data_IF_612094775693
#
_entry.id   IF_612094775693
#
_cell.length_a   1.000
_cell.length_b   1.000
_cell.length_c   1.000
_cell.angle_alpha   90.00
_cell.angle_beta   90.00
_cell.angle_gamma   90.00
#
_symmetry.space_group_name_H-M   'P 1'
#
loop_
_entity.id
_entity.type
_entity.pdbx_description
1 polymer ?
#
# COMPACT_ATOMS: atom_id res chain seq x y z
N UNK A 1 6.88 8.60 10.38
CA UNK A 1 5.82 7.83 10.47
C UNK A 1 6.65 6.16 11.34
N UNK A 2 6.28 6.54 12.36
CA UNK A 2 6.79 5.02 13.50
C UNK A 2 5.83 4.13 13.10
N UNK A 3 4.46 3.97 13.03
CA UNK A 3 3.67 3.31 12.97
C UNK A 3 3.58 2.33 11.25
N UNK A 4 4.36 3.02 10.30
CA UNK A 4 5.00 2.83 9.10
C UNK A 4 6.21 1.70 9.58
N UNK A 5 7.09 2.21 10.33
CA UNK A 5 8.23 1.53 10.17
C UNK A 5 8.10 0.32 11.15
N UNK A 6 6.75 0.20 12.28
CA UNK A 6 6.65 -0.82 12.87
C UNK A 6 6.34 -1.77 11.89
N UNK A 7 5.10 -1.62 11.24
CA UNK A 7 4.56 -2.72 10.12
C UNK A 7 5.86 -3.48 9.29
N UNK A 8 6.82 -2.42 8.76
CA UNK A 8 7.47 -3.06 7.76
C UNK A 8 8.54 -3.69 8.48
N UNK A 9 8.99 -3.86 9.49
CA UNK A 9 9.78 -4.14 11.01
C UNK A 9 9.00 -5.80 10.98
N UNK A 10 8.22 -5.22 11.29
CA UNK A 10 7.37 -7.03 11.79
C UNK A 10 6.79 -7.80 10.75
N UNK A 11 6.49 -7.04 9.26
CA UNK A 11 6.58 -7.76 8.58
C UNK A 11 7.88 -8.76 8.15
N UNK A 12 9.36 -8.01 7.68
CA UNK A 12 10.02 -8.68 7.89
C UNK A 12 10.73 -9.81 9.17
N UNK A 13 10.20 -9.52 10.16
CA UNK A 13 10.39 -10.28 11.28
C UNK A 13 9.72 -11.59 11.07
N UNK A 14 8.49 -11.56 10.82
CA UNK A 14 7.11 -12.82 10.68
C UNK A 14 7.96 -13.50 9.77
N UNK A 15 8.47 -12.86 8.41
CA UNK A 15 8.90 -13.72 7.20
C UNK A 15 9.82 -14.23 6.86
N UNK A 16 10.51 -14.02 8.18
CA UNK A 16 11.93 -14.81 8.03
C UNK A 16 11.68 -16.00 9.35
N UNK A 17 11.17 -15.83 10.16
CA UNK A 17 10.78 -16.63 11.29
C UNK A 17 9.45 -18.02 10.93
N UNK A 18 8.91 -17.34 9.77
CA UNK A 18 7.88 -18.37 9.39
C UNK A 18 8.18 -18.87 7.72
N UNK A 19 9.91 -18.23 6.96
CA UNK A 19 9.84 -18.71 5.80
C UNK A 19 10.23 -19.98 5.25
N UNK A 20 10.78 -20.79 6.69
CA UNK A 20 11.16 -22.26 5.99
C UNK A 20 9.58 -22.95 6.62
N UNK A 21 8.50 -22.49 6.97
CA UNK A 21 7.25 -23.57 7.14
C UNK A 21 6.44 -23.16 5.77
N UNK A 22 7.00 -22.18 5.25
CA UNK A 22 6.19 -22.22 3.76
C UNK A 22 5.42 -21.00 3.89
N UNK A 23 5.15 -20.19 5.19
CA UNK A 23 4.73 -18.93 4.86
C UNK A 23 5.31 -17.28 4.54
N UNK A 24 4.10 -16.86 3.92
CA UNK A 24 4.43 -15.84 3.10
C UNK A 24 4.04 -14.79 3.34
N UNK A 25 5.03 -13.74 4.30
CA UNK A 25 4.24 -12.54 5.08
C UNK A 25 5.32 -11.23 4.23
N UNK A 26 4.04 -10.78 3.78
CA UNK A 26 4.46 -9.06 3.37
C UNK A 26 3.70 -8.21 3.67
N UNK A 27 4.16 -6.62 3.39
CA UNK A 27 2.64 -5.70 3.45
C UNK A 27 2.24 -4.74 2.06
N UNK A 28 1.80 -3.91 2.30
CA UNK A 28 0.79 -3.57 1.15
C UNK A 28 1.38 -1.79 2.09
N UNK A 29 1.62 -1.02 0.77
CA UNK A 29 1.78 0.77 1.49
C UNK A 29 0.86 1.16 0.68
N UNK A 30 -0.31 1.82 0.82
CA UNK A 30 -0.82 2.43 -0.16
C UNK A 30 -0.69 3.59 0.02
N UNK A 31 -0.64 4.64 -1.48
CA UNK A 31 -0.52 6.18 -1.11
C UNK A 31 -2.11 6.53 -1.05
N UNK A 32 -1.99 7.73 -0.93
CA UNK A 32 -3.52 8.54 -1.34
C UNK A 32 -4.49 7.55 -1.78
N UNK A 33 -5.67 6.87 -0.92
CA UNK A 33 -6.71 6.29 -2.16
C UNK A 33 -7.54 7.26 -1.73
N UNK A 34 -8.70 7.16 -2.58
CA UNK A 34 -10.09 7.34 -3.04
C UNK A 34 -11.08 6.77 -2.13
N UNK A 35 -11.68 6.98 -1.11
CA UNK A 35 -12.24 6.29 0.13
C UNK A 35 -13.11 6.81 0.80
N UNK A 36 -14.43 6.52 1.42
CA UNK A 36 -14.91 7.17 1.89
C UNK A 36 -14.59 8.49 3.13
N UNK A 37 -13.48 8.35 3.82
CA UNK A 37 -12.90 8.92 4.47
C UNK A 37 -12.18 9.96 4.13
N UNK A 38 -11.57 9.95 2.62
CA UNK A 38 -11.09 11.25 1.83
C UNK A 38 -12.43 11.81 1.06
N UNK A 39 -13.51 11.02 1.00
CA UNK A 39 -14.52 12.12 1.02
C UNK A 39 -15.09 12.98 2.08
N UNK A 40 -15.25 12.59 3.43
CA UNK A 40 -15.81 13.15 4.38
C UNK A 40 -14.67 14.26 4.68
N UNK A 41 -13.49 13.74 4.08
CA UNK A 41 -12.36 14.75 4.50
C UNK A 41 -12.65 16.52 3.52
N UNK A 42 -12.53 15.83 2.27
CA UNK A 42 -12.67 16.80 1.35
C UNK A 42 -14.08 17.60 1.22
N UNK A 43 -14.74 16.82 1.66
CA UNK A 43 -16.64 16.98 1.97
C UNK A 43 -17.10 17.59 0.53
N UNK A 44 -16.84 16.86 -0.46
CA UNK A 44 -17.30 17.18 -2.06
C UNK A 44 -16.32 18.16 -2.57
N UNK A 45 -15.45 18.49 -1.97
CA UNK A 45 -14.30 19.85 -2.77
C UNK A 45 -13.70 18.96 -3.47
N UNK A 46 -14.02 19.66 -4.63
CA UNK A 46 -13.37 19.17 -5.71
C UNK A 46 -11.61 19.62 -5.85
N UNK A 47 -11.24 20.65 -5.51
CA UNK A 47 -10.35 21.36 -4.94
C UNK A 47 -9.04 20.50 -4.24
N UNK A 48 -9.54 20.47 -3.15
CA UNK A 48 -8.83 19.46 -2.21
C UNK A 48 -8.99 17.87 -2.53
N UNK A 49 -9.80 17.71 -3.35
CA UNK A 49 -9.53 16.59 -3.67
C UNK A 49 -8.22 16.67 -4.94
N UNK A 50 -7.93 17.90 -5.78
CA UNK A 50 -7.47 17.67 -6.96
C UNK A 50 -5.57 18.27 -6.51
N UNK A 51 -5.68 18.55 -5.03
CA UNK A 51 -4.38 18.82 -4.15
C UNK A 51 -3.96 17.39 -3.59
N UNK A 52 -4.63 16.47 -3.57
CA UNK A 52 -4.18 15.07 -2.60
C UNK A 52 -3.89 14.43 -3.90
N UNK A 53 -4.58 14.64 -5.11
CA UNK A 53 -4.15 14.15 -6.24
C UNK A 53 -2.92 14.39 -6.89
N UNK A 54 -2.96 15.69 -6.84
CA UNK A 54 -1.44 16.51 -7.47
C UNK A 54 -0.45 15.97 -6.51
N UNK A 55 -0.50 15.44 -5.46
CA UNK A 55 0.86 14.86 -4.46
C UNK A 55 1.65 13.77 -4.69
N UNK A 56 0.26 12.61 -5.71
CA UNK A 56 0.90 11.70 -6.66
C UNK A 56 1.71 12.31 -7.72
N UNK A 57 2.83 11.28 -8.06
CA UNK A 57 3.74 11.61 -9.16
C UNK A 57 2.80 11.30 -10.30
N UNK A 58 2.06 9.98 -10.32
CA UNK A 58 0.94 9.46 -11.15
C UNK A 58 -0.39 10.44 -11.98
N UNK A 59 0.07 11.71 -10.63
CA UNK A 59 -1.64 12.78 -10.94
C UNK A 59 -2.92 12.79 -10.39
N UNK A 60 -3.04 11.65 -9.90
CA UNK A 60 -4.36 10.49 -9.12
C UNK A 60 -4.17 10.02 -8.17
N UNK A 61 -5.32 10.27 -7.39
CA UNK A 61 -5.71 9.06 -6.06
C UNK A 61 -5.88 8.10 -7.10
N UNK A 62 -5.53 6.74 -5.79
CA UNK A 62 -5.64 5.41 -6.12
C UNK A 62 -6.69 4.78 -5.86
N UNK A 63 -7.10 3.69 -6.63
CA UNK A 63 -8.32 2.94 -5.67
C UNK A 63 -8.69 1.76 -4.62
N UNK A 64 -9.41 1.55 -4.34
CA UNK A 64 -8.93 0.82 -3.21
C UNK A 64 -8.84 -0.87 -3.45
N UNK A 65 -9.47 -0.52 -5.16
CA UNK A 65 -9.44 -1.76 -6.27
C UNK A 65 -7.76 -2.42 -6.48
N UNK A 66 -7.12 -1.23 -6.43
CA UNK A 66 -6.08 -1.70 -7.26
C UNK A 66 -5.04 -1.72 -5.93
N UNK A 67 -5.66 -0.94 -5.03
CA UNK A 67 -4.73 -1.53 -3.46
C UNK A 67 -4.63 -3.20 -3.32
N UNK A 68 -6.42 -3.77 -3.41
CA UNK A 68 -6.79 -4.99 -3.52
C UNK A 68 -6.32 -6.21 -4.09
N UNK A 69 -5.77 -5.26 -5.90
CA UNK A 69 -5.11 -6.34 -6.51
C UNK A 69 -3.76 -6.62 -6.50
N UNK A 70 -3.08 -5.15 -5.85
CA UNK A 70 -1.98 -6.00 -5.04
C UNK A 70 -1.63 -6.99 -4.00
N UNK A 71 -2.57 -6.88 -3.09
CA UNK A 71 -2.75 -7.93 -2.36
C UNK A 71 -3.45 -9.09 -2.19
N UNK A 72 -4.26 -9.08 -3.38
CA UNK A 72 -4.49 -10.56 -4.00
C UNK A 72 -3.32 -11.03 -4.79
N UNK A 73 -2.50 -10.31 -5.64
CA UNK A 73 -1.40 -11.20 -6.07
C UNK A 73 -0.06 -11.31 -4.99
N UNK A 74 -0.06 -10.44 -3.78
CA UNK A 74 0.98 -11.11 -3.48
C UNK A 74 0.89 -12.45 -2.49
N UNK A 75 -0.72 -12.62 -2.21
CA UNK A 75 -1.49 -13.80 -1.53
C UNK A 75 -1.44 -14.53 -2.71
N UNK A 76 -1.79 -14.83 -3.79
CA UNK A 76 -1.65 -15.85 -4.88
C UNK A 76 -0.02 -16.68 -5.28
N UNK A 77 -0.25 -17.90 -5.26
CA UNK A 77 1.11 -18.83 -6.08
C UNK A 77 1.93 -17.84 -7.11
N UNK A 78 1.01 -16.86 -7.65
CA UNK A 78 2.18 -16.47 -8.45
C UNK A 78 3.73 -15.74 -8.03
N UNK A 79 2.96 -15.19 -6.85
CA UNK A 79 4.26 -14.31 -6.04
C UNK A 79 4.82 -15.40 -4.94
N UNK A 80 4.84 -17.12 -5.07
CA UNK A 80 5.46 -17.71 -4.80
C UNK A 80 7.07 -17.26 -3.89
N UNK A 81 7.55 -16.63 -4.56
CA UNK A 81 9.55 -16.54 -4.02
C UNK A 81 9.31 -15.28 -3.32
N UNK A 82 7.91 -14.04 -2.68
CA UNK A 82 7.74 -12.38 -2.67
C UNK A 82 7.48 -13.33 -1.03
N UNK A 83 8.70 -12.80 -0.24
CA UNK A 83 8.28 -12.38 1.58
C UNK A 83 9.20 -11.68 1.92
N UNK A 84 8.92 -10.53 2.50
CA UNK A 84 9.30 -9.96 3.83
C UNK A 84 9.21 -8.57 2.72
N UNK A 85 8.44 -7.88 1.95
CA UNK A 85 8.61 -6.88 1.01
C UNK A 85 7.26 -6.10 1.97
N UNK A 86 7.51 -4.70 1.88
CA UNK A 86 6.38 -3.54 1.74
C UNK A 86 6.46 -3.10 0.61
N UNK A 87 5.53 -3.78 -0.26
CA UNK A 87 4.91 -3.07 -1.38
C UNK A 87 4.25 -1.49 -1.84
N UNK A 88 5.27 -0.88 -2.24
CA UNK A 88 4.47 0.77 -2.23
C UNK A 88 3.09 1.15 -3.26
N UNK A 89 2.39 0.86 -3.46
CA UNK A 89 0.75 1.01 -4.09
C UNK A 89 0.17 2.89 -3.79
N UNK A 90 1.17 3.49 -4.55
CA UNK A 90 1.16 5.10 -4.14
C UNK A 90 1.61 5.92 -5.28
N UNK A 91 1.32 5.75 -6.74
CA UNK A 91 1.72 6.30 -7.85
C UNK A 91 2.93 7.12 -7.46
N UNK A 92 3.48 6.24 -7.66
CA UNK A 92 4.86 6.48 -7.30
C UNK A 92 5.51 7.90 -5.75
N UNK A 93 4.98 7.93 -5.04
CA UNK A 93 5.09 8.73 -4.16
C UNK A 93 6.58 8.38 -3.08
N UNK A 94 6.73 7.21 -2.84
CA UNK A 94 7.71 6.94 -2.13
C UNK A 94 8.81 6.65 -3.10
N UNK A 95 8.94 7.10 -4.61
CA UNK A 95 10.34 6.43 -5.46
C UNK A 95 10.91 8.60 -6.27
N UNK A 96 10.07 9.40 -5.20
CA UNK A 96 10.27 10.53 -5.73
C UNK A 96 11.34 10.75 -4.20
#
# INVERSE_FOLDING_TARGET
MASKHGVVGLTRTAALENAAAGIRVNAVCPGIIHTAMIDRYAHGDRGIEAQLAAGEPVGRMGSPEEVAAAAVWLCSDEAGFVTGTALPVDGGWTAQ
#
